data_IF_793819432830
#
_entry.id   IF_793819432830
#
_cell.length_a   1.000
_cell.length_b   1.000
_cell.length_c   1.000
_cell.angle_alpha   90.00
_cell.angle_beta   90.00
_cell.angle_gamma   90.00
#
_symmetry.space_group_name_H-M   'P 1'
#
loop_
_entity.id
_entity.type
_entity.pdbx_description
1 polymer ?
#
# COMPACT_ATOMS: atom_id res chain seq x y z
N UNK A 1 22.42 56.75 86.04
CA UNK A 1 22.95 57.44 84.15
C UNK A 1 20.95 57.71 83.44
N UNK A 2 20.88 59.37 83.34
CA UNK A 2 19.64 59.26 82.55
C UNK A 2 20.14 58.79 81.11
N UNK A 3 19.23 58.04 80.52
CA UNK A 3 19.07 57.25 79.18
C UNK A 3 18.69 58.56 78.53
N UNK A 4 19.27 59.23 77.67
CA UNK A 4 19.29 60.24 76.29
C UNK A 4 17.84 60.13 75.71
N UNK A 5 16.98 61.55 75.78
CA UNK A 5 15.78 61.20 75.41
C UNK A 5 16.20 61.56 73.98
N UNK A 6 17.00 61.89 73.09
CA UNK A 6 17.42 61.18 71.73
C UNK A 6 17.88 60.25 71.15
N UNK A 7 17.89 59.56 71.84
CA UNK A 7 18.07 57.97 71.74
C UNK A 7 17.25 57.04 71.75
N UNK A 8 15.93 57.22 72.96
CA UNK A 8 14.93 56.77 73.10
C UNK A 8 13.66 56.91 71.95
N UNK A 9 14.19 58.08 71.44
CA UNK A 9 13.54 58.48 70.19
C UNK A 9 13.68 57.36 69.02
N UNK A 10 14.84 57.63 68.81
CA UNK A 10 15.80 56.60 67.81
C UNK A 10 15.25 55.41 67.82
N UNK A 11 15.48 54.50 69.04
CA UNK A 11 15.30 53.31 69.08
C UNK A 11 13.74 53.16 69.01
N UNK A 12 12.91 54.05 69.20
CA UNK A 12 11.29 54.16 68.99
C UNK A 12 11.28 53.87 67.22
N UNK A 13 11.35 55.16 66.34
CA UNK A 13 11.70 55.00 65.05
C UNK A 13 11.92 53.63 64.10
N UNK A 14 13.27 53.08 64.93
CA UNK A 14 13.63 51.67 64.29
C UNK A 14 13.18 50.80 64.31
N UNK A 15 12.59 50.98 65.99
CA UNK A 15 11.25 49.30 65.91
C UNK A 15 9.96 49.63 65.18
N UNK A 16 9.60 50.52 64.89
CA UNK A 16 8.77 50.93 64.17
C UNK A 16 8.98 50.78 62.39
N UNK A 17 10.22 50.37 62.06
CA UNK A 17 11.00 50.28 60.45
C UNK A 17 11.04 48.88 60.61
N UNK A 18 11.41 48.05 61.99
CA UNK A 18 11.58 46.94 61.93
C UNK A 18 10.22 46.03 61.37
N UNK A 19 9.08 46.79 62.13
CA UNK A 19 8.47 46.05 61.99
C UNK A 19 7.64 46.37 60.58
N UNK A 20 7.41 46.53 59.90
CA UNK A 20 6.84 47.36 59.08
C UNK A 20 7.61 46.41 58.06
N UNK A 21 9.13 46.57 58.07
CA UNK A 21 10.07 45.36 57.30
C UNK A 21 9.78 44.13 57.21
N UNK A 22 9.17 43.72 58.80
CA UNK A 22 8.85 42.43 58.99
C UNK A 22 7.50 41.89 58.34
N UNK A 23 5.96 43.04 58.10
CA UNK A 23 5.00 42.89 57.57
C UNK A 23 5.25 43.06 55.64
N UNK A 24 6.30 44.00 55.19
CA UNK A 24 6.68 43.80 53.56
C UNK A 24 7.32 42.54 53.66
N UNK A 25 8.01 42.17 54.42
CA UNK A 25 8.61 40.88 54.07
C UNK A 25 7.71 39.38 53.86
N UNK A 26 6.66 39.45 55.21
CA UNK A 26 5.75 38.47 54.89
C UNK A 26 4.67 38.07 53.95
N UNK A 27 4.47 39.47 53.49
CA UNK A 27 3.02 39.62 51.97
C UNK A 27 4.61 39.43 51.26
N UNK A 28 6.05 39.71 51.31
CA UNK A 28 6.45 39.03 49.72
C UNK A 28 6.27 37.68 49.86
N UNK A 29 6.69 37.07 50.67
CA UNK A 29 6.99 35.46 51.70
C UNK A 29 5.73 34.92 50.62
N UNK A 30 4.07 35.71 50.81
CA UNK A 30 2.93 34.82 50.39
C UNK A 30 2.88 35.19 49.04
N UNK A 31 2.96 36.27 48.20
CA UNK A 31 3.58 36.41 46.94
C UNK A 31 3.93 35.43 46.00
N UNK A 32 5.40 35.49 46.48
CA UNK A 32 6.46 34.28 46.08
C UNK A 32 5.54 32.80 45.89
N UNK A 33 4.95 32.48 46.82
CA UNK A 33 4.36 31.15 46.83
C UNK A 33 3.07 31.27 46.30
N UNK A 34 2.40 32.04 45.79
CA UNK A 34 1.01 32.50 44.94
C UNK A 34 1.72 32.35 43.64
N UNK A 35 2.54 32.72 43.07
CA UNK A 35 3.21 32.66 41.68
C UNK A 35 4.06 31.36 41.54
N UNK A 36 4.47 30.53 42.82
CA UNK A 36 4.98 29.40 42.21
C UNK A 36 3.75 28.31 42.32
N UNK A 37 2.55 28.54 42.87
CA UNK A 37 1.56 27.89 42.06
C UNK A 37 0.90 28.17 41.26
N UNK A 38 0.87 29.14 40.92
CA UNK A 38 0.52 29.80 39.40
C UNK A 38 1.37 29.25 38.13
N UNK A 39 2.73 29.49 38.52
CA UNK A 39 3.71 28.92 37.78
C UNK A 39 3.59 27.54 37.65
N UNK A 40 3.52 26.40 38.26
CA UNK A 40 3.59 24.94 38.21
C UNK A 40 2.00 24.78 37.59
N UNK A 41 0.94 25.42 37.64
CA UNK A 41 -0.29 25.55 36.93
C UNK A 41 0.02 25.81 35.24
N UNK A 42 1.05 27.00 35.41
CA UNK A 42 0.85 26.77 33.93
C UNK A 42 1.85 25.70 32.84
N UNK A 43 3.25 24.97 33.98
CA UNK A 43 3.78 23.94 33.48
C UNK A 43 2.91 22.52 32.99
N UNK A 44 1.78 22.56 34.27
CA UNK A 44 1.13 21.51 33.76
C UNK A 44 -0.15 21.63 32.68
N UNK A 45 -0.75 22.97 31.87
CA UNK A 45 -1.32 23.06 31.20
C UNK A 45 -0.45 23.28 29.70
N UNK A 46 0.88 23.31 30.06
CA UNK A 46 1.71 23.82 28.54
C UNK A 46 1.91 22.26 28.40
N UNK A 47 2.25 21.32 29.70
CA UNK A 47 2.47 19.62 29.39
C UNK A 47 1.11 19.16 27.95
N UNK A 48 -0.08 19.48 28.94
CA UNK A 48 -1.29 19.14 28.18
C UNK A 48 -1.54 19.85 26.91
N UNK A 49 -0.67 20.76 26.47
CA UNK A 49 -0.97 21.26 25.10
C UNK A 49 -0.13 20.89 24.61
N UNK A 50 1.13 20.71 24.89
CA UNK A 50 1.91 19.97 24.20
C UNK A 50 1.47 18.35 23.67
N UNK A 51 0.98 17.93 24.49
CA UNK A 51 0.66 16.44 24.27
C UNK A 51 -0.70 16.69 22.86
N UNK A 52 -1.50 17.44 23.44
CA UNK A 52 -2.86 17.50 22.41
C UNK A 52 -1.99 17.93 21.01
N UNK A 53 -1.21 18.93 20.48
CA UNK A 53 -0.67 19.21 19.77
C UNK A 53 0.16 17.91 19.09
N UNK A 54 0.98 16.88 19.51
CA UNK A 54 1.34 16.14 18.96
C UNK A 54 0.01 15.16 18.76
N UNK A 55 -0.86 14.73 19.02
CA UNK A 55 -1.72 13.85 18.44
C UNK A 55 -2.25 14.81 17.44
N UNK A 56 -2.54 15.79 17.59
CA UNK A 56 -3.12 16.91 16.37
C UNK A 56 -2.08 16.36 14.93
N UNK A 57 -0.83 16.59 15.13
CA UNK A 57 -0.08 16.49 14.23
C UNK A 57 0.20 15.07 13.69
N UNK A 58 0.10 14.11 14.32
CA UNK A 58 -0.19 12.84 14.23
C UNK A 58 -1.33 12.66 13.01
N UNK A 59 -2.79 12.56 13.95
CA UNK A 59 -3.90 12.81 13.01
C UNK A 59 -3.83 13.51 11.63
N UNK A 60 -3.35 14.99 11.71
CA UNK A 60 -2.89 15.27 10.50
C UNK A 60 -2.04 14.44 9.49
N UNK A 61 -1.05 14.01 9.87
CA UNK A 61 -0.43 13.37 9.02
C UNK A 61 -1.32 12.14 8.34
N UNK A 62 -2.15 11.31 9.07
CA UNK A 62 -3.00 9.80 8.64
C UNK A 62 -3.88 10.43 7.91
N UNK A 63 -4.42 12.00 8.27
CA UNK A 63 -5.35 12.14 7.12
C UNK A 63 -4.99 13.08 5.99
N UNK A 64 -3.72 13.49 5.79
CA UNK A 64 -2.99 13.58 4.74
C UNK A 64 -2.98 12.54 3.48
N UNK A 65 -2.13 11.49 3.99
CA UNK A 65 -2.16 10.10 3.80
C UNK A 65 -3.59 9.47 3.24
N UNK A 66 -4.55 9.40 3.66
CA UNK A 66 -6.02 9.28 3.44
C UNK A 66 -6.27 10.31 1.96
N UNK A 67 -6.10 11.46 2.27
CA UNK A 67 -5.96 12.40 1.19
C UNK A 67 -6.22 12.01 0.06
N UNK A 68 -4.32 11.70 0.06
CA UNK A 68 -3.28 11.45 -0.95
C UNK A 68 -4.04 9.96 -1.63
N UNK A 69 -4.59 9.06 -0.62
CA UNK A 69 -5.19 8.00 -2.15
C UNK A 69 -6.25 8.21 -2.00
N UNK A 70 -7.30 9.48 -1.40
CA UNK A 70 -8.63 9.01 -2.51
C UNK A 70 -8.15 9.88 -3.47
N UNK A 71 -7.43 10.97 -3.37
CA UNK A 71 -7.27 11.96 -4.99
C UNK A 71 -7.01 10.78 -5.92
N UNK A 72 -5.84 10.13 -5.69
CA UNK A 72 -5.59 8.64 -6.68
C UNK A 72 -6.68 7.73 -7.10
N UNK A 73 -7.56 7.42 -6.10
CA UNK A 73 -8.57 6.93 -6.66
C UNK A 73 -9.79 7.44 -7.28
N UNK A 74 -9.70 8.54 -7.40
CA UNK A 74 -10.90 9.50 -8.11
C UNK A 74 -10.51 9.86 -9.67
N UNK A 75 -8.50 9.88 -9.46
CA UNK A 75 -7.86 9.94 -10.77
C UNK A 75 -8.51 8.34 -11.43
N UNK A 76 -8.13 7.47 -10.76
CA UNK A 76 -8.55 6.07 -11.41
C UNK A 76 -10.04 5.76 -11.95
N UNK A 77 -10.56 6.47 -11.16
CA UNK A 77 -12.40 6.13 -11.82
C UNK A 77 -12.82 7.22 -12.55
N UNK A 78 -11.72 8.31 -12.71
CA UNK A 78 -12.25 9.54 -13.86
C UNK A 78 -11.82 8.78 -15.39
N UNK A 79 -10.60 8.06 -14.80
CA UNK A 79 -10.03 7.50 -16.45
C UNK A 79 -11.04 6.25 -16.46
N UNK A 80 -11.49 5.64 -15.06
CA UNK A 80 -12.75 4.45 -15.59
C UNK A 80 -14.06 4.77 -16.63
N UNK A 81 -14.30 5.81 -15.68
CA UNK A 81 -15.83 6.42 -15.91
C UNK A 81 -15.03 7.37 -17.80
N UNK A 82 -14.55 7.96 -18.66
CA UNK A 82 -13.93 8.46 -19.30
C UNK A 82 -13.57 7.21 -20.70
N UNK A 83 -13.48 5.79 -20.05
CA UNK A 83 -13.14 4.75 -20.88
C UNK A 83 -14.48 3.98 -21.23
N UNK A 84 -15.49 4.09 -20.05
CA UNK A 84 -16.61 4.08 -20.83
C UNK A 84 -17.72 4.82 -20.91
N UNK A 85 -17.51 6.55 -21.03
CA UNK A 85 -17.92 7.13 -21.84
C UNK A 85 -17.74 6.59 -23.35
N UNK A 86 -16.63 6.38 -23.80
CA UNK A 86 -15.69 6.21 -24.91
C UNK A 86 -16.36 4.77 -25.70
N UNK A 87 -16.74 3.93 -25.08
CA UNK A 87 -17.89 3.12 -24.88
C UNK A 87 -19.05 3.32 -25.41
N UNK A 88 -20.01 3.78 -24.11
CA UNK A 88 -21.03 4.11 -24.80
C UNK A 88 -21.53 5.11 -26.34
N UNK A 89 -19.90 5.61 -26.47
CA UNK A 89 -19.82 6.20 -27.81
C UNK A 89 -19.73 5.64 -29.04
N UNK A 90 -18.74 4.68 -29.03
CA UNK A 90 -18.69 3.75 -29.63
C UNK A 90 -18.82 1.91 -29.69
N UNK A 91 -20.59 2.11 -30.34
CA UNK A 91 -21.19 0.91 -29.99
C UNK A 91 -20.90 0.04 -30.77
N UNK A 92 -19.60 -0.67 -30.63
CA UNK A 92 -18.99 -2.08 -31.18
C UNK A 92 -18.55 -2.31 -29.85
N UNK A 93 -19.59 -4.17 -29.93
CA UNK A 93 -18.92 -4.99 -29.56
C UNK A 93 -18.15 -5.78 -29.42
N UNK A 94 -16.77 -5.78 -28.21
CA UNK A 94 -16.20 -6.85 -27.88
C UNK A 94 -16.31 -7.64 -26.73
N UNK A 95 -17.07 -8.72 -26.22
CA UNK A 95 -17.57 -9.40 -25.19
C UNK A 95 -16.20 -9.62 -24.19
N UNK A 96 -15.55 -9.05 -25.15
CA UNK A 96 -13.82 -9.94 -23.80
C UNK A 96 -13.27 -8.72 -23.32
N UNK A 97 -13.85 -7.40 -22.99
CA UNK A 97 -13.24 -6.42 -22.34
C UNK A 97 -13.97 -6.94 -20.51
N UNK A 98 -13.06 -7.12 -19.75
CA UNK A 98 -13.43 -7.55 -18.47
C UNK A 98 -13.73 -6.44 -17.86
N UNK A 99 -14.89 -6.58 -16.72
CA UNK A 99 -15.10 -5.51 -15.71
C UNK A 99 -13.95 -5.13 -14.64
N UNK A 100 -12.71 -4.83 -14.22
CA UNK A 100 -12.35 -4.73 -13.07
C UNK A 100 -13.63 -4.28 -11.75
N UNK A 101 -13.84 -5.58 -11.43
CA UNK A 101 -14.52 -5.54 -10.42
C UNK A 101 -13.69 -5.00 -9.14
N UNK A 102 -14.89 -3.76 -8.33
CA UNK A 102 -14.38 -3.23 -7.32
C UNK A 102 -13.87 -3.71 -6.12
N UNK A 103 -12.61 -2.82 -5.24
CA UNK A 103 -12.40 -3.87 -4.36
C UNK A 103 -12.85 -4.04 -3.24
N UNK A 104 -14.48 -3.76 -2.64
CA UNK A 104 -15.38 -3.63 -1.93
C UNK A 104 -15.78 -4.70 -2.24
N UNK A 105 -16.02 -5.24 -3.57
CA UNK A 105 -16.66 -6.49 -3.97
C UNK A 105 -15.96 -7.71 -4.07
N UNK A 106 -14.62 -7.73 -4.18
CA UNK A 106 -14.10 -8.57 -4.09
C UNK A 106 -14.33 -9.29 -2.30
N UNK A 107 -14.18 -8.66 -1.50
CA UNK A 107 -13.87 -8.75 -0.51
C UNK A 107 -12.76 -10.06 0.08
N UNK A 108 -13.14 -10.80 1.26
CA UNK A 108 -11.73 -11.75 1.08
C UNK A 108 -11.47 -13.15 0.35
N UNK A 109 -12.48 -13.03 -1.24
CA UNK A 109 -12.64 -14.01 -1.91
C UNK A 109 -11.37 -13.99 -2.72
N UNK A 110 -10.84 -13.68 -2.88
CA UNK A 110 -8.77 -13.88 -3.79
C UNK A 110 -7.81 -14.74 -3.16
N UNK A 111 -7.11 -14.98 -4.64
CA UNK A 111 -5.81 -15.80 -4.48
C UNK A 111 -4.74 -14.77 -4.73
N UNK A 112 -3.88 -14.86 -3.40
CA UNK A 112 -2.57 -14.15 -3.84
C UNK A 112 -1.39 -14.80 -4.97
N UNK A 113 -1.47 -14.53 -6.11
CA UNK A 113 -0.52 -14.67 -7.25
C UNK A 113 0.94 -14.56 -7.03
N UNK A 114 1.84 -14.92 -6.78
CA UNK A 114 3.30 -14.83 -6.78
C UNK A 114 4.65 -15.55 -6.10
N UNK A 115 5.73 -15.16 -6.64
CA UNK A 115 6.73 -16.06 -6.00
C UNK A 115 7.27 -17.50 -6.87
N UNK A 116 8.65 -17.38 -6.23
CA UNK A 116 9.03 -18.38 -7.24
C UNK A 116 8.35 -19.93 -7.54
N UNK A 117 8.30 -20.12 -6.49
CA UNK A 117 7.61 -21.40 -5.93
C UNK A 117 6.27 -21.49 -6.33
N UNK A 118 5.28 -20.57 -6.71
CA UNK A 118 3.68 -20.32 -7.01
C UNK A 118 3.68 -20.98 -8.67
N UNK A 119 3.02 -22.04 -8.70
CA UNK A 119 2.75 -22.65 -10.02
C UNK A 119 1.92 -21.89 -11.36
N UNK A 120 1.06 -20.59 -10.37
CA UNK A 120 0.46 -19.88 -11.41
C UNK A 120 0.72 -18.66 -11.53
N UNK A 121 2.43 -18.07 -10.85
CA UNK A 121 2.57 -17.19 -11.32
C UNK A 121 4.07 -16.83 -12.39
N UNK A 122 3.94 -15.57 -12.68
CA UNK A 122 4.27 -15.38 -14.16
C UNK A 122 6.55 -15.76 -14.06
N UNK A 123 6.71 -16.42 -14.19
CA UNK A 123 8.45 -17.33 -14.49
C UNK A 123 8.52 -17.28 -15.19
N UNK A 124 8.16 -17.19 -16.34
CA UNK A 124 8.09 -17.15 -17.93
C UNK A 124 9.41 -15.96 -18.34
N UNK A 125 10.65 -16.62 -18.68
CA UNK A 125 11.26 -15.18 -19.34
C UNK A 125 10.35 -15.00 -21.03
N UNK A 126 9.49 -14.31 -21.43
CA UNK A 126 9.17 -13.98 -22.63
C UNK A 126 9.95 -12.89 -23.16
N UNK A 127 10.85 -13.73 -24.23
CA UNK A 127 11.38 -12.78 -25.33
C UNK A 127 10.33 -11.96 -26.06
N UNK A 128 10.07 -10.36 -26.31
CA UNK A 128 9.86 -9.74 -26.86
C UNK A 128 10.10 -10.11 -27.87
N UNK A 129 9.93 -10.16 -28.72
CA UNK A 129 9.70 -10.26 -30.50
C UNK A 129 8.88 -8.83 -31.06
N UNK A 130 10.20 -8.03 -31.35
CA UNK A 130 9.38 -6.74 -31.78
C UNK A 130 9.71 -6.82 -33.55
N UNK A 131 8.37 -7.46 -33.66
CA UNK A 131 8.20 -7.75 -35.56
C UNK A 131 7.51 -6.47 -36.19
N UNK A 132 7.29 -5.60 -35.35
CA UNK A 132 6.30 -4.30 -35.54
C UNK A 132 7.07 -3.24 -35.25
N UNK A 133 8.89 -2.89 -35.17
CA UNK A 133 9.23 -2.04 -35.29
C UNK A 133 9.57 -0.54 -34.48
N UNK A 134 9.12 -0.98 -33.03
CA UNK A 134 8.53 0.30 -31.99
C UNK A 134 9.77 0.47 -31.69
N UNK A 135 10.72 0.33 -31.79
CA UNK A 135 11.88 0.76 -31.59
C UNK A 135 12.73 1.40 -33.00
N UNK A 136 13.12 2.74 -32.46
CA UNK A 136 13.53 3.76 -33.47
C UNK A 136 15.27 3.71 -33.25
N UNK A 137 15.63 2.53 -31.57
CA UNK A 137 17.06 2.20 -31.84
C UNK A 137 16.96 0.75 -31.79
N UNK A 138 17.65 0.49 -32.46
CA UNK A 138 18.69 -1.04 -32.52
C UNK A 138 19.12 -1.55 -31.45
N UNK A 139 19.86 -0.59 -30.99
CA UNK A 139 20.68 -0.93 -29.35
C UNK A 139 20.06 -1.47 -28.48
N UNK A 140 18.51 -0.65 -28.45
CA UNK A 140 18.02 -0.97 -27.41
C UNK A 140 16.93 -2.32 -27.79
N UNK A 141 16.75 -2.34 -28.76
CA UNK A 141 15.79 -3.41 -29.78
C UNK A 141 16.76 -4.68 -29.08
N UNK A 142 17.63 -4.58 -29.08
CA UNK A 142 18.50 -6.33 -29.24
C UNK A 142 18.21 -6.34 -27.37
N UNK A 143 18.70 -5.37 -26.76
CA UNK A 143 18.51 -5.48 -25.32
C UNK A 143 17.23 -6.41 -25.26
N UNK A 144 16.25 -6.03 -25.28
CA UNK A 144 14.53 -5.56 -25.03
C UNK A 144 13.88 -6.88 -25.71
N UNK A 145 14.87 -7.49 -26.63
CA UNK A 145 14.40 -8.73 -27.65
C UNK A 145 15.31 -10.06 -26.88
N UNK A 146 16.21 -9.56 -26.10
CA UNK A 146 17.45 -10.76 -25.75
C UNK A 146 17.36 -11.39 -23.85
N UNK A 147 16.88 -9.71 -23.58
CA UNK A 147 17.12 -9.94 -21.76
C UNK A 147 15.88 -10.28 -21.22
N UNK A 148 15.56 -10.47 -19.64
CA UNK A 148 14.69 -10.80 -18.92
C UNK A 148 13.65 -8.98 -18.38
N UNK A 149 12.65 -9.31 -18.58
CA UNK A 149 11.26 -8.50 -18.53
C UNK A 149 12.17 -7.50 -17.24
N UNK A 150 13.04 -7.69 -16.36
CA UNK A 150 13.50 -6.21 -15.66
C UNK A 150 14.45 -5.76 -16.16
N UNK A 151 15.13 -6.35 -16.93
CA UNK A 151 16.11 -5.17 -18.04
C UNK A 151 15.56 -4.71 -19.12
N UNK A 152 14.82 -5.08 -19.61
CA UNK A 152 14.12 -4.91 -21.02
C UNK A 152 13.19 -3.40 -19.99
N UNK A 153 12.89 -3.71 -19.16
CA UNK A 153 12.16 -2.54 -18.46
C UNK A 153 12.72 -1.23 -17.81
N UNK A 154 14.18 -1.79 -18.01
CA UNK A 154 15.32 -0.54 -17.51
C UNK A 154 15.50 0.14 -18.52
N UNK A 155 15.97 -0.59 -19.80
CA UNK A 155 16.48 -0.15 -21.21
C UNK A 155 15.57 0.65 -22.00
N UNK A 156 14.11 0.80 -21.94
CA UNK A 156 13.24 1.48 -21.93
C UNK A 156 13.27 2.92 -21.80
N UNK A 157 13.87 3.49 -20.20
CA UNK A 157 14.42 4.38 -20.16
C UNK A 157 15.26 5.60 -21.14
N UNK A 158 15.95 4.64 -21.78
CA UNK A 158 16.38 4.85 -22.23
C UNK A 158 16.85 5.73 -23.97
N UNK A 159 15.57 5.02 -24.17
CA UNK A 159 15.26 5.37 -25.82
C UNK A 159 14.20 6.51 -25.76
N UNK A 160 14.60 6.93 -26.90
CA UNK A 160 14.00 8.51 -27.19
C UNK A 160 12.90 8.53 -28.08
N UNK A 161 11.44 9.43 -27.73
CA UNK A 161 10.61 9.22 -28.02
C UNK A 161 9.64 7.74 -27.94
N UNK A 162 9.99 6.92 -26.59
CA UNK A 162 9.51 5.88 -26.26
C UNK A 162 7.79 5.84 -26.39
N UNK A 163 7.02 5.13 -26.75
CA UNK A 163 5.72 5.35 -27.06
C UNK A 163 5.30 4.53 -25.78
N UNK A 164 5.06 4.52 -24.81
CA UNK A 164 4.86 3.58 -23.71
C UNK A 164 2.92 3.21 -23.98
N UNK A 165 2.54 3.69 -24.43
CA UNK A 165 0.25 3.27 -24.63
C UNK A 165 1.18 1.71 -25.67
N UNK A 166 1.50 2.03 -26.88
CA UNK A 166 2.07 1.12 -27.80
C UNK A 166 2.61 -0.45 -26.77
N UNK A 167 3.67 0.14 -26.78
CA UNK A 167 4.52 -0.63 -26.00
C UNK A 167 4.03 -1.98 -24.52
N UNK A 168 2.90 -1.25 -23.72
CA UNK A 168 1.73 -2.06 -22.97
C UNK A 168 1.11 -2.77 -23.46
N UNK A 169 0.05 -2.18 -24.89
CA UNK A 169 -0.24 -3.23 -25.65
C UNK A 169 0.75 -4.94 -26.17
N UNK A 170 1.45 -4.37 -26.31
CA UNK A 170 2.59 -5.68 -26.70
C UNK A 170 2.72 -6.39 -25.57
N UNK A 171 3.13 -5.65 -24.58
CA UNK A 171 3.66 -6.05 -23.63
C UNK A 171 2.35 -7.74 -22.84
N UNK A 172 1.46 -6.74 -23.23
CA UNK A 172 0.09 -7.48 -22.28
C UNK A 172 -0.28 -8.79 -23.32
N UNK A 173 -0.22 -8.46 -24.51
CA UNK A 173 -0.14 -9.34 -25.54
C UNK A 173 0.45 -10.96 -25.67
N UNK A 174 2.34 -10.19 -25.21
CA UNK A 174 3.05 -11.66 -25.15
C UNK A 174 2.93 -11.29 -23.87
N UNK A 175 2.74 -10.97 -23.00
CA UNK A 175 2.12 -12.45 -21.25
C UNK A 175 1.12 -12.88 -21.39
N UNK A 176 0.29 -12.44 -22.52
CA UNK A 176 -1.27 -13.40 -22.28
C UNK A 176 -0.90 -14.95 -23.12
N UNK A 177 -0.11 -14.50 -24.25
CA UNK A 177 0.61 -16.04 -25.34
C UNK A 177 1.23 -16.79 -24.64
N UNK A 178 2.11 -16.38 -23.60
CA UNK A 178 3.15 -16.88 -22.62
C UNK A 178 2.68 -18.09 -21.21
N UNK A 179 1.03 -17.00 -20.55
CA UNK A 179 0.37 -17.45 -19.88
C UNK A 179 -0.30 -18.96 -20.35
N UNK A 180 -0.92 -18.49 -21.38
CA UNK A 180 -1.32 -19.30 -22.15
C UNK A 180 -0.77 -20.70 -22.87
N UNK A 181 0.07 -20.88 -23.26
CA UNK A 181 1.18 -21.89 -23.56
C UNK A 181 1.61 -22.10 -22.63
N UNK A 182 1.82 -21.70 -21.02
CA UNK A 182 2.29 -22.59 -20.08
C UNK A 182 1.54 -23.20 -19.41
N UNK A 183 -0.06 -22.75 -19.46
CA UNK A 183 -1.25 -23.51 -19.01
C UNK A 183 -1.67 -24.50 -20.21
N UNK A 184 -1.83 -24.17 -21.41
CA UNK A 184 -1.72 -25.59 -21.96
C UNK A 184 -0.90 -27.20 -21.92
N UNK A 185 0.37 -26.54 -21.70
CA UNK A 185 1.27 -27.33 -21.33
C UNK A 185 1.57 -28.18 -20.54
N UNK A 186 1.23 -27.27 -19.07
CA UNK A 186 0.94 -28.02 -17.85
C UNK A 186 -0.38 -28.38 -17.33
N UNK A 187 -0.53 -29.06 -17.74
CA UNK A 187 -1.96 -30.13 -16.97
C UNK A 187 -2.20 -29.50 -15.59
N UNK A 188 -1.40 -30.02 -14.46
CA UNK A 188 -1.27 -29.42 -13.39
C UNK A 188 -1.58 -28.11 -12.82
N UNK A 189 -0.81 -26.76 -13.87
CA UNK A 189 -1.23 -25.96 -13.45
C UNK A 189 -2.37 -25.49 -13.78
N UNK A 190 -3.01 -26.17 -14.90
CA UNK A 190 -4.51 -25.69 -15.28
C UNK A 190 -5.74 -26.24 -14.49
N UNK A 191 -5.40 -27.57 -13.95
CA UNK A 191 -6.67 -27.57 -12.52
C UNK A 191 -5.79 -26.92 -11.74
N UNK A 192 -5.25 -26.49 -10.89
CA UNK A 192 -5.27 -25.57 -9.98
C UNK A 192 -5.77 -23.95 -10.49
N UNK A 193 -5.78 -23.45 -11.60
CA UNK A 193 -6.48 -23.17 -12.41
C UNK A 193 -7.97 -22.76 -12.31
N UNK A 194 -8.51 -23.81 -12.75
CA UNK A 194 -9.96 -24.24 -12.83
C UNK A 194 -10.10 -24.13 -11.48
N UNK A 195 -9.82 -25.25 -10.23
CA UNK A 195 -10.29 -24.82 -9.13
C UNK A 195 -10.27 -23.88 -8.49
N UNK A 196 -9.67 -22.51 -8.81
CA UNK A 196 -9.43 -21.61 -8.56
C UNK A 196 -10.90 -20.77 -8.23
N UNK A 197 -12.12 -21.22 -9.05
CA UNK A 197 -13.05 -21.43 -9.52
C UNK A 197 -13.44 -19.76 -9.61
N UNK A 198 -14.60 -19.20 -8.84
CA UNK A 198 -14.75 -17.63 -8.49
C UNK A 198 -13.87 -16.71 -8.26
N UNK A 199 -12.84 -17.25 -7.47
CA UNK A 199 -11.98 -16.20 -6.68
C UNK A 199 -10.78 -15.56 -7.64
N UNK A 200 -10.92 -14.46 -7.35
CA UNK A 200 -10.34 -12.97 -7.81
C UNK A 200 -8.64 -13.65 -7.76
N UNK A 201 -8.01 -13.78 -8.72
CA UNK A 201 -6.94 -13.77 -8.69
C UNK A 201 -5.83 -12.40 -8.85
N UNK A 202 -4.77 -12.52 -7.80
CA UNK A 202 -3.79 -10.87 -7.85
C UNK A 202 -2.46 -11.68 -7.97
N UNK A 203 -2.00 -10.89 -8.98
CA UNK A 203 -0.43 -11.05 -9.17
C UNK A 203 0.33 -10.01 -8.30
N UNK A 204 0.78 -10.95 -7.52
CA UNK A 204 1.94 -10.29 -6.14
C UNK A 204 2.90 -9.75 -6.59
N UNK A 205 3.19 -9.29 -7.38
CA UNK A 205 4.34 -8.20 -8.06
C UNK A 205 4.55 -6.95 -7.73
N UNK A 206 5.18 -6.72 -7.74
CA UNK A 206 6.22 -5.64 -7.56
C UNK A 206 5.93 -4.37 -8.92
N UNK A 207 5.58 -5.07 -9.96
CA UNK A 207 5.47 -4.08 -11.23
C UNK A 207 3.90 -4.09 -11.44
N UNK A 208 3.70 -2.24 -11.34
CA UNK A 208 2.35 -2.22 -11.20
C UNK A 208 1.13 -1.82 -12.60
N UNK A 209 1.59 -2.77 -13.66
CA UNK A 209 1.37 -3.06 -14.67
C UNK A 209 0.32 -4.20 -14.62
N UNK A 210 1.44 -5.73 -14.36
CA UNK A 210 0.86 -6.60 -14.73
C UNK A 210 0.81 -7.10 -13.04
N UNK A 211 1.53 -6.56 -12.18
CA UNK A 211 1.13 -6.66 -10.73
C UNK A 211 -0.19 -5.83 -9.52
N UNK A 212 -0.03 -6.44 -8.74
CA UNK A 212 -0.78 -5.27 -7.92
C UNK A 212 0.11 -4.36 -6.87
N UNK A 213 1.45 -4.14 -7.38
CA UNK A 213 2.41 -3.31 -6.84
C UNK A 213 3.26 -3.77 -5.72
N UNK A 214 2.97 -4.71 -5.12
CA UNK A 214 3.39 -5.20 -3.76
C UNK A 214 3.83 -6.67 -3.83
N UNK A 215 4.98 -7.19 -3.68
CA UNK A 215 5.17 -8.79 -3.52
C UNK A 215 3.99 -9.00 -2.55
N UNK A 216 4.16 -10.37 -2.15
CA UNK A 216 3.28 -11.54 -1.49
C UNK A 216 3.68 -11.60 0.32
N UNK A 217 5.00 -11.02 0.37
CA UNK A 217 5.80 -10.90 1.87
C UNK A 217 5.27 -9.36 2.13
N UNK A 218 4.25 -9.02 1.56
CA UNK A 218 4.05 -7.05 1.57
C UNK A 218 2.78 -7.88 3.00
N UNK A 219 2.66 -6.52 4.00
CA UNK A 219 1.17 -6.79 4.68
C UNK A 219 0.53 -5.85 3.65
N UNK A 220 0.89 -5.34 2.83
CA UNK A 220 0.02 -4.64 2.05
C UNK A 220 -0.58 -5.27 0.49
N UNK A 221 -0.11 -6.72 0.44
CA UNK A 221 -0.46 -7.44 -0.17
C UNK A 221 -1.83 -7.69 -0.13
N UNK A 222 -1.82 -8.08 1.14
CA UNK A 222 -3.31 -8.94 1.37
C UNK A 222 -4.24 -7.50 1.62
N UNK A 223 -4.09 -6.92 1.13
CA UNK A 223 -4.74 -5.35 1.42
C UNK A 223 -4.96 -5.02 -0.09
N UNK A 224 -6.25 -5.43 -0.66
CA UNK A 224 -6.88 -4.73 -2.26
C UNK A 224 -6.70 -3.28 -1.92
N UNK A 225 -6.89 -3.19 -0.90
CA UNK A 225 -7.53 -1.42 -0.73
C UNK A 225 -5.96 -0.52 -1.29
N UNK A 226 -5.13 -0.72 -0.34
CA UNK A 226 -3.31 -0.78 -0.45
C UNK A 226 -3.02 -1.17 -2.02
N UNK A 227 -3.51 -1.60 -2.73
CA UNK A 227 -2.84 -1.79 -3.81
C UNK A 227 -2.13 -0.77 -4.98
N UNK A 228 -1.48 -0.52 -5.86
CA UNK A 228 -0.96 0.58 -6.62
C UNK A 228 -0.60 0.17 -7.92
N UNK A 229 -1.01 -1.21 -7.93
CA UNK A 229 -0.97 -1.59 -9.25
C UNK A 229 -2.24 -2.01 -9.91
N UNK A 230 -2.11 -2.49 -11.65
CA UNK A 230 -3.21 -2.29 -12.43
C UNK A 230 -3.98 -4.05 -12.13
N UNK A 231 -3.20 -4.84 -11.99
CA UNK A 231 -3.11 -6.34 -11.40
C UNK A 231 -3.70 -7.20 -13.02
N UNK A 232 -3.30 -6.55 -14.18
CA UNK A 232 -3.25 -7.12 -15.32
C UNK A 232 -3.16 -8.32 -15.44
N UNK A 233 -2.05 -9.05 -14.95
CA UNK A 233 -1.95 -10.40 -14.95
C UNK A 233 -3.08 -11.59 -14.13
N UNK A 234 -3.06 -11.11 -13.18
CA UNK A 234 -4.35 -11.52 -12.58
C UNK A 234 -5.50 -11.78 -13.43
N UNK A 235 -5.83 -10.65 -14.04
CA UNK A 235 -7.30 -10.66 -15.25
C UNK A 235 -6.94 -11.66 -16.60
N UNK A 236 -5.63 -11.75 -17.09
CA UNK A 236 -5.07 -12.57 -17.66
C UNK A 236 -5.42 -14.09 -17.34
N UNK A 237 -5.06 -14.07 -15.98
CA UNK A 237 -5.18 -15.79 -15.76
C UNK A 237 -6.62 -16.33 -15.46
N UNK A 238 -7.70 -15.09 -15.35
CA UNK A 238 -8.90 -15.26 -14.85
C UNK A 238 -9.73 -15.41 -16.03
N UNK A 239 -8.87 -14.50 -17.40
CA UNK A 239 -9.44 -14.55 -18.83
C UNK A 239 -9.46 -16.31 -19.35
N UNK A 240 -8.22 -16.77 -19.08
CA UNK A 240 -7.83 -18.35 -19.50
C UNK A 240 -8.25 -19.14 -18.56
N UNK A 241 -8.28 -18.91 -17.56
CA UNK A 241 -9.42 -19.87 -16.63
C UNK A 241 -10.92 -19.59 -17.12
N UNK A 242 -11.77 -18.57 -17.92
CA UNK A 242 -12.95 -19.15 -18.48
C UNK A 242 -12.49 -19.68 -19.55
N UNK A 243 -11.38 -19.11 -20.46
CA UNK A 243 -11.56 -20.22 -21.75
C UNK A 243 -11.12 -21.53 -21.67
N UNK A 244 -10.15 -22.17 -20.71
CA UNK A 244 -9.94 -23.48 -20.87
C UNK A 244 -10.93 -24.22 -20.03
N UNK A 245 -11.94 -23.89 -18.89
CA UNK A 245 -12.76 -24.18 -18.10
C UNK A 245 -14.07 -24.79 -19.26
N UNK A 246 -14.01 -24.58 -20.41
CA UNK A 246 -14.92 -24.71 -21.38
C UNK A 246 -14.59 -26.03 -21.54
N UNK A 247 -13.19 -26.71 -22.17
CA UNK A 247 -12.84 -27.46 -22.72
C UNK A 247 -12.38 -28.64 -21.39
N UNK A 248 -12.06 -28.24 -20.22
CA UNK A 248 -11.20 -28.94 -19.52
C UNK A 248 -12.50 -29.82 -18.96
N UNK A 249 -11.49 -31.29 -18.68
CA UNK A 249 -12.24 -32.94 -18.00
C UNK A 249 -10.71 -33.27 -17.16
N UNK A 250 -11.23 -33.94 -16.19
CA UNK A 250 -10.72 -34.42 -15.48
C UNK A 250 -10.40 -35.88 -16.20
N UNK A 251 -8.95 -36.40 -16.09
CA UNK A 251 -8.44 -37.77 -16.74
C UNK A 251 -9.30 -38.57 -15.64
N UNK A 252 -8.71 -38.35 -14.36
CA UNK A 252 -9.32 -39.83 -13.33
C UNK A 252 -9.57 -38.44 -12.32
N UNK A 253 -10.81 -39.52 -11.13
CA UNK A 253 -11.05 -38.75 -9.70
C UNK A 253 -9.93 -38.97 -8.75
N UNK A 254 -8.90 -39.54 -9.34
CA UNK A 254 -7.28 -39.88 -8.50
C UNK A 254 -6.87 -38.22 -8.78
N UNK A 255 -6.88 -37.59 -10.03
CA UNK A 255 -6.24 -36.38 -10.68
C UNK A 255 -6.95 -35.40 -9.74
N UNK A 256 -7.96 -35.39 -9.59
CA UNK A 256 -9.27 -33.93 -9.09
C UNK A 256 -8.69 -34.24 -7.77
N UNK A 257 -8.56 -35.29 -6.65
CA UNK A 257 -8.49 -35.26 -5.44
C UNK A 257 -7.20 -34.73 -5.06
N UNK A 258 -5.64 -35.34 -6.16
CA UNK A 258 -4.60 -34.48 -6.15
C UNK A 258 -4.48 -32.73 -5.99
N UNK A 259 -5.18 -32.55 -7.14
CA UNK A 259 -5.15 -31.25 -7.47
C UNK A 259 -5.90 -30.51 -6.12
N UNK A 260 -7.13 -31.01 -6.04
CA UNK A 260 -7.73 -29.98 -4.68
C UNK A 260 -6.60 -29.96 -3.66
N UNK A 261 -6.21 -30.82 -3.35
CA UNK A 261 -5.50 -30.76 -2.00
C UNK A 261 -4.56 -30.22 -1.98
N UNK A 262 -3.70 -30.16 -3.68
CA UNK A 262 -2.29 -29.30 -3.96
C UNK A 262 -3.00 -27.53 -3.74
N UNK A 263 -4.25 -27.58 -4.69
CA UNK A 263 -4.99 -26.24 -3.79
C UNK A 263 -5.17 -25.41 -2.60
N UNK A 264 -5.32 -26.58 -2.02
CA UNK A 264 -5.88 -26.02 -0.34
C UNK A 264 -4.62 -25.91 0.04
N UNK A 265 -3.56 -26.91 0.02
CA UNK A 265 -2.34 -25.99 0.35
C UNK A 265 -1.78 -25.10 0.03
N UNK A 266 -2.31 -24.22 -1.46
CA UNK A 266 -2.27 -23.03 -1.60
C UNK A 266 -2.88 -22.14 -1.24
N UNK A 267 -3.74 -22.58 -0.56
CA UNK A 267 -5.10 -21.97 -0.14
C UNK A 267 -3.74 -21.27 1.44
N UNK A 268 -3.91 -22.51 1.86
CA UNK A 268 -3.18 -22.08 3.30
C UNK A 268 -1.96 -21.26 3.35
N UNK A 269 -0.67 -21.61 2.28
CA UNK A 269 0.10 -20.30 2.13
C UNK A 269 -0.11 -18.96 1.70
N UNK A 270 -1.59 -18.63 1.35
CA UNK A 270 -2.10 -17.08 1.39
C UNK A 270 -2.50 -16.77 2.48
N UNK A 271 -2.85 -17.53 3.55
CA UNK A 271 -3.43 -16.72 4.85
C UNK A 271 -2.42 -16.79 6.19
N UNK A 272 -1.49 -17.77 6.14
CA UNK A 272 -0.71 -17.98 7.34
C UNK A 272 0.41 -17.05 7.58
N UNK A 273 0.56 -15.72 6.75
CA UNK A 273 1.32 -14.63 7.53
C UNK A 273 0.65 -13.82 7.97
N UNK A 274 -0.81 -13.75 7.76
CA UNK A 274 -1.30 -12.71 8.57
C UNK A 274 -1.30 -12.70 10.26
N UNK A 275 -1.07 -14.17 10.56
CA UNK A 275 -1.28 -14.26 12.09
C UNK A 275 0.89 -14.25 12.88
N UNK A 276 1.31 -14.44 12.07
CA UNK A 276 2.62 -14.37 13.03
C UNK A 276 3.22 -13.10 13.28
N UNK A 277 2.26 -12.03 13.57
CA UNK A 277 3.24 -10.81 14.03
C UNK A 277 2.57 -10.29 15.04
N UNK A 278 1.59 -10.89 15.95
CA UNK A 278 0.88 -10.92 17.03
C UNK A 278 1.24 -11.53 18.74
N UNK A 279 1.98 -12.62 18.15
CA UNK A 279 2.89 -13.41 19.08
C UNK A 279 4.00 -13.30 19.56
N UNK A 280 5.12 -12.22 19.23
CA UNK A 280 6.42 -12.18 19.63
C UNK A 280 6.60 -10.82 20.28
N UNK A 281 5.47 -10.48 21.13
CA UNK A 281 5.29 -9.34 22.09
C UNK A 281 4.26 -9.48 23.43
N UNK A 282 4.22 -10.80 24.01
CA UNK A 282 4.07 -11.03 25.60
C UNK A 282 5.33 -11.68 25.93
#
# INVERSE_FOLDING_TARGET
>A
MAVDPSQTALLKTLCHEITDLKVASKVNAENVNKLKKELEQQKKANAEVHNAVFLLQEEKTNLRVAVHNLKMRNAIMSRKIQKLKDRIKNEDESDDDFELIEFDEIGRNFLMIGGRQDPLAFNYNIKFSDENGYFNDKENQEIIQTAEYSKAEQAKNSIVAFDEQQWNQVKLQCYTKAQERKISELRSVQNLLILSDNMYLASCESDRYFGTGWRKQREESVRPLHWDGQNLGGVVLMKLRKKFAKTHKWQSENEQVEAENRFGELRKYIWRRIKKRTENNK
#
